data_IF_148466289722
#
_entry.id   IF_148466289722
#
_cell.length_a   1.000
_cell.length_b   1.000
_cell.length_c   1.000
_cell.angle_alpha   90.00
_cell.angle_beta   90.00
_cell.angle_gamma   90.00
#
_symmetry.space_group_name_H-M   'P 1'
#
loop_
_entity.id
_entity.type
_entity.pdbx_description
1 polymer ?
#
# COMPACT_ATOMS: atom_id res chain seq x y z
N UNK A 1 -3.15 -9.38 -20.80
CA UNK A 1 -2.96 -10.03 -19.50
C UNK A 1 -3.10 -8.99 -18.25
N UNK A 2 -4.30 -8.69 -17.48
CA UNK A 2 -4.14 -8.17 -16.55
C UNK A 2 -3.19 -8.64 -15.27
N UNK A 3 -2.02 -7.56 -15.11
CA UNK A 3 -0.87 -8.07 -14.02
C UNK A 3 -1.44 -7.80 -12.94
N UNK A 4 -1.33 -8.99 -11.92
CA UNK A 4 -2.13 -8.77 -10.43
C UNK A 4 -0.86 -8.28 -10.01
N UNK A 5 -1.19 -7.51 -8.93
CA UNK A 5 -0.65 -7.16 -8.40
C UNK A 5 -0.46 -7.79 -6.71
N UNK A 6 0.34 -8.17 -6.26
CA UNK A 6 0.54 -8.35 -4.63
C UNK A 6 1.33 -7.18 -4.02
N UNK A 7 0.49 -7.96 -2.71
CA UNK A 7 0.87 -6.63 -1.56
C UNK A 7 2.71 -6.49 -1.29
N UNK A 8 3.09 -5.37 -1.40
CA UNK A 8 4.73 -5.54 -1.01
C UNK A 8 4.83 -4.91 -2.24
N UNK A 9 4.82 -5.08 -3.38
CA UNK A 9 4.97 -5.06 -5.02
C UNK A 9 5.37 -3.69 -4.63
N UNK A 10 6.44 -2.93 -5.75
CA UNK A 10 6.95 -1.74 -6.38
C UNK A 10 6.09 -1.57 -7.55
N UNK A 11 5.41 -0.34 -7.58
CA UNK A 11 4.40 0.22 -8.77
C UNK A 11 4.37 1.53 -8.99
N UNK A 12 4.61 1.90 -10.51
CA UNK A 12 4.66 3.11 -10.77
C UNK A 12 2.79 3.38 -10.97
N UNK A 13 2.36 4.63 -10.27
CA UNK A 13 0.71 5.01 -10.53
C UNK A 13 1.22 6.06 -11.86
N UNK A 14 -0.24 6.46 -12.16
CA UNK A 14 -0.16 7.02 -13.47
C UNK A 14 0.52 8.93 -13.34
N UNK A 15 0.65 9.14 -12.25
CA UNK A 15 1.14 10.52 -12.09
C UNK A 15 2.84 10.45 -12.04
N UNK A 16 3.33 9.47 -12.57
CA UNK A 16 4.71 8.82 -12.44
C UNK A 16 5.38 8.73 -11.27
N UNK A 17 4.94 8.64 -10.20
CA UNK A 17 5.29 8.59 -8.68
C UNK A 17 5.38 7.21 -8.34
N UNK A 18 6.43 6.48 -7.75
CA UNK A 18 6.83 5.41 -7.51
C UNK A 18 6.23 5.08 -6.02
N UNK A 19 5.42 3.76 -6.16
CA UNK A 19 4.61 3.79 -4.81
C UNK A 19 4.27 2.17 -4.16
N UNK A 20 3.99 1.27 -3.39
CA UNK A 20 3.96 0.30 -2.81
C UNK A 20 2.25 -0.23 -2.73
N UNK A 21 2.32 -1.46 -2.86
CA UNK A 21 0.59 -2.24 -2.85
C UNK A 21 0.79 -2.26 -1.33
N UNK A 22 -0.56 -1.85 -0.66
CA UNK A 22 -0.54 -1.95 0.38
C UNK A 22 -1.71 -2.84 0.76
N UNK A 23 -2.67 -2.86 0.34
CA UNK A 23 -3.97 -3.99 0.11
C UNK A 23 -4.41 -3.73 -1.19
N UNK A 24 -4.69 -5.30 -1.87
CA UNK A 24 -6.23 -5.05 -2.36
C UNK A 24 -7.57 -5.48 -2.02
N UNK A 25 -8.26 -4.74 -2.89
CA UNK A 25 -9.49 -4.40 -2.37
C UNK A 25 -10.61 -4.29 -3.42
N UNK A 26 -11.43 -5.11 -4.05
CA UNK A 26 -12.04 -5.95 -4.93
C UNK A 26 -11.68 -5.31 -6.29
N UNK A 27 -10.81 -5.90 -6.46
CA UNK A 27 -10.47 -5.07 -8.03
C UNK A 27 -9.67 -4.22 -8.16
N UNK A 28 -9.07 -3.66 -7.07
CA UNK A 28 -8.38 -2.11 -7.27
C UNK A 28 -7.30 -2.58 -5.87
N UNK A 29 -6.45 -1.63 -6.17
CA UNK A 29 -4.90 -1.57 -5.45
C UNK A 29 -4.97 -0.21 -4.62
N UNK A 30 -5.07 -0.89 -3.37
CA UNK A 30 -4.30 0.47 -2.28
C UNK A 30 -2.80 0.97 -2.82
N UNK A 31 -2.58 1.88 -2.76
CA UNK A 31 -0.90 1.57 -3.21
C UNK A 31 -0.63 3.32 -2.01
N UNK A 32 0.75 3.20 -1.13
CA UNK A 32 1.27 4.06 -0.55
C UNK A 32 1.77 4.90 -1.65
N UNK A 33 1.72 5.84 -1.48
CA UNK A 33 2.86 6.81 -2.30
C UNK A 33 3.12 7.84 -1.85
N UNK A 34 4.55 8.32 -1.66
CA UNK A 34 4.68 9.92 -1.24
C UNK A 34 4.18 10.92 -1.73
N UNK A 35 3.78 12.31 -1.01
CA UNK A 35 2.71 13.49 -1.14
C UNK A 35 4.26 13.83 -2.23
N UNK A 36 3.79 14.57 -3.54
CA UNK A 36 4.54 15.72 -4.36
C UNK A 36 4.97 17.03 -3.33
N UNK A 37 4.53 17.46 -2.50
CA UNK A 37 4.60 18.75 -1.76
C UNK A 37 4.94 18.26 -0.31
N UNK A 38 5.46 16.77 0.13
CA UNK A 38 6.12 16.54 1.50
C UNK A 38 6.17 15.24 1.51
N UNK A 39 6.89 15.17 2.76
CA UNK A 39 7.62 13.38 3.03
C UNK A 39 6.68 13.14 3.42
N UNK A 40 5.23 13.43 3.75
CA UNK A 40 3.99 12.37 3.78
C UNK A 40 3.90 11.82 3.16
N UNK A 41 3.15 10.49 3.86
CA UNK A 41 2.19 9.95 2.42
C UNK A 41 0.88 9.32 2.80
N UNK A 42 0.66 9.49 1.20
CA UNK A 42 -0.97 8.88 1.28
C UNK A 42 -1.22 7.65 0.26
N UNK A 43 -2.65 7.62 0.57
CA UNK A 43 -2.83 6.33 0.19
C UNK A 43 -3.73 6.50 -1.43
N UNK A 44 -3.50 6.01 -2.67
CA UNK A 44 -4.01 6.26 -3.76
C UNK A 44 -5.08 4.42 -3.86
N UNK A 45 -5.70 5.05 -4.42
CA UNK A 45 -6.92 3.41 -5.13
C UNK A 45 -7.19 3.30 -6.19
N UNK A 46 -6.50 2.67 -6.68
CA UNK A 46 -5.90 2.95 -8.67
C UNK A 46 -6.41 0.92 -8.95
N UNK A 47 -6.73 0.89 -10.20
CA UNK A 47 -6.93 -0.39 -10.57
C UNK A 47 -5.88 -0.76 -11.43
N UNK A 48 -5.99 -2.22 -11.65
CA UNK A 48 -4.65 -3.02 -12.25
C UNK A 48 -4.28 -2.09 -13.57
N UNK A 49 -4.84 -1.92 -14.30
CA UNK A 49 -5.10 -1.43 -15.46
C UNK A 49 -4.14 0.10 -15.84
N UNK A 50 -4.26 0.90 -14.84
CA UNK A 50 -3.80 2.13 -13.63
C UNK A 50 -1.82 1.96 -13.72
N UNK A 51 -1.51 0.61 -13.05
CA UNK A 51 -0.66 0.54 -12.64
C UNK A 51 0.63 0.05 -13.20
N UNK A 52 1.76 0.29 -13.12
CA UNK A 52 2.60 -0.52 -13.69
C UNK A 52 4.26 -1.01 -12.93
N UNK A 53 3.83 -2.15 -12.82
CA UNK A 53 5.53 -3.26 -11.92
C UNK A 53 6.36 -2.41 -12.44
N UNK A 54 7.08 -2.06 -11.06
CA UNK A 54 8.79 -1.42 -11.04
C UNK A 54 9.42 -2.05 -10.45
N UNK A 55 10.71 -2.11 -10.77
CA UNK A 55 11.84 -2.75 -9.42
C UNK A 55 11.67 -1.77 -8.16
N UNK A 56 11.67 -1.96 -6.82
CA UNK A 56 11.91 -1.72 -5.55
C UNK A 56 13.02 -0.39 -5.86
N UNK A 57 13.17 0.59 -5.62
CA UNK A 57 13.98 1.44 -5.31
C UNK A 57 15.11 1.40 -4.11
N UNK A 58 16.50 1.46 -4.54
CA UNK A 58 17.33 1.46 -3.50
C UNK A 58 17.01 1.83 -2.16
N UNK A 59 17.02 1.51 -0.88
CA UNK A 59 16.80 2.23 0.30
C UNK A 59 15.44 1.19 0.69
N UNK A 60 14.47 1.06 -0.03
CA UNK A 60 13.17 0.19 0.02
C UNK A 60 13.59 -0.80 0.60
N UNK A 61 12.91 -1.25 1.79
CA UNK A 61 13.11 -2.43 2.28
C UNK A 61 12.37 -3.43 1.38
N UNK A 62 12.48 -4.66 1.07
CA UNK A 62 12.39 -5.89 0.40
C UNK A 62 10.50 -6.07 0.40
N UNK A 63 10.28 -6.67 -0.89
CA UNK A 63 8.44 -6.71 -0.79
C UNK A 63 8.56 -8.14 0.61
N UNK A 64 9.40 -8.88 0.84
CA UNK A 64 8.98 -9.63 1.81
C UNK A 64 9.10 -9.04 2.93
N UNK A 65 10.16 -8.62 3.14
CA UNK A 65 10.32 -7.45 4.63
C UNK A 65 9.18 -6.22 4.91
N UNK A 66 8.37 -5.96 4.15
CA UNK A 66 7.42 -5.40 4.05
C UNK A 66 6.37 -6.07 4.52
N UNK A 67 6.08 -7.52 3.33
CA UNK A 67 5.01 -7.94 3.97
C UNK A 67 4.76 -8.75 5.60
N UNK A 68 5.89 -8.52 5.92
CA UNK A 68 6.46 -9.34 7.43
C UNK A 68 6.16 -8.69 8.35
N UNK A 69 6.35 -7.06 8.13
CA UNK A 69 5.79 -5.48 8.52
C UNK A 69 4.72 -5.51 9.05
N UNK A 70 4.51 -5.79 7.51
CA UNK A 70 2.98 -5.71 7.62
C UNK A 70 1.72 -5.87 8.37
N UNK A 71 2.18 -7.34 8.58
CA UNK A 71 0.97 -8.26 9.36
C UNK A 71 0.99 -7.41 10.71
N UNK A 72 1.80 -7.25 11.70
CA UNK A 72 1.71 -6.87 12.86
C UNK A 72 1.25 -5.30 12.72
N UNK A 73 1.77 -4.65 11.72
CA UNK A 73 1.09 -3.13 12.37
C UNK A 73 -0.40 -3.08 11.74
N UNK A 74 -0.97 -4.03 10.76
CA UNK A 74 -2.59 -4.02 10.46
C UNK A 74 -3.34 -4.41 11.48
N UNK A 75 -2.45 -5.57 12.33
CA UNK A 75 -3.01 -6.32 13.56
C UNK A 75 -3.55 -5.10 14.92
N UNK A 76 -2.30 -4.36 15.46
CA UNK A 76 -2.53 -3.18 15.67
C UNK A 76 -3.51 -2.23 15.48
N UNK A 77 -3.47 -1.67 14.29
CA UNK A 77 -4.57 -1.01 13.67
C UNK A 77 -5.82 -1.40 14.28
N UNK A 78 -6.08 -2.90 13.51
CA UNK A 78 -7.23 -3.85 13.72
C UNK A 78 -7.92 -3.56 15.31
N UNK A 79 -6.59 -3.83 15.86
CA UNK A 79 -7.37 -4.03 17.37
C UNK A 79 -7.70 -2.67 18.24
N UNK A 80 -6.85 -1.68 17.70
CA UNK A 80 -7.25 0.07 18.09
C UNK A 80 -8.81 0.29 17.54
N UNK A 81 -9.34 -0.14 16.17
CA UNK A 81 -10.22 0.33 15.41
C UNK A 81 -11.78 -0.46 16.66
N UNK A 82 -11.09 -1.66 16.56
CA UNK A 82 -11.87 -2.50 17.68
C UNK A 82 -12.41 -2.15 19.80
N UNK A 83 -11.47 -1.54 19.60
CA UNK A 83 -11.14 -0.58 21.03
C UNK A 83 -12.50 0.34 21.10
N UNK A 84 -12.41 1.27 19.79
CA UNK A 84 -12.61 2.28 19.12
C UNK A 84 -13.68 2.10 19.39
N UNK A 85 -14.75 1.61 18.61
CA UNK A 85 -16.02 0.86 18.22
C UNK A 85 -16.97 0.39 19.46
N UNK A 86 -15.80 -0.09 20.45
CA UNK A 86 -16.30 -0.49 21.76
C UNK A 86 -17.17 0.27 23.16
N UNK A 87 -15.91 1.60 22.72
CA UNK A 87 -16.00 2.82 23.47
C UNK A 87 -16.90 3.67 23.40
N UNK A 88 -17.52 4.22 21.68
CA UNK A 88 -18.37 5.00 21.36
C UNK A 88 -19.74 3.82 21.47
N UNK A 89 -20.01 3.44 21.70
CA UNK A 89 -21.10 2.19 22.01
C UNK A 89 -21.60 2.10 23.73
#
# INVERSE_FOLDING_TARGET
MAHRFAVGDCVRVPDGRVGRVRAVETGKYRVRVQRRTSKTHQFLLLRAGELSRVECPRGWMSPDGYRRYLKPTLAKQRARERTRKKRGR
#
